data_IF_368905098814
#
_entry.id   IF_368905098814
#
_cell.length_a   1.000
_cell.length_b   1.000
_cell.length_c   1.000
_cell.angle_alpha   90.00
_cell.angle_beta   90.00
_cell.angle_gamma   90.00
#
_symmetry.space_group_name_H-M   'P 1'
#
loop_
_entity.id
_entity.type
_entity.pdbx_description
1 polymer ?
#
# COMPACT_ATOMS: atom_id res chain seq x y z
N UNK A 1 22.99 -32.75 40.46
CA UNK A 1 23.03 -31.69 39.78
C UNK A 1 22.22 -31.89 38.51
N UNK A 2 21.15 -31.63 38.25
CA UNK A 2 19.91 -31.22 37.17
C UNK A 2 20.24 -29.59 36.48
N UNK A 3 20.83 -30.03 35.30
CA UNK A 3 20.47 -28.78 34.28
C UNK A 3 19.28 -28.29 33.87
N UNK A 4 18.76 -27.52 34.32
CA UNK A 4 17.34 -26.61 34.12
C UNK A 4 17.74 -25.94 32.81
N UNK A 5 17.54 -27.03 31.22
CA UNK A 5 17.33 -26.49 30.35
C UNK A 5 16.51 -24.98 30.28
N UNK A 6 16.93 -23.84 29.78
CA UNK A 6 16.01 -22.34 29.37
C UNK A 6 14.86 -22.72 27.95
N UNK A 7 13.54 -22.77 28.68
CA UNK A 7 12.66 -22.85 27.51
C UNK A 7 12.68 -21.29 26.60
N UNK A 8 13.34 -21.86 25.70
CA UNK A 8 13.70 -20.32 24.63
C UNK A 8 11.59 -20.16 24.49
N UNK A 9 11.10 -18.85 24.91
CA UNK A 9 9.66 -18.21 24.51
C UNK A 9 10.01 -18.13 23.19
N UNK A 10 9.55 -18.99 22.36
CA UNK A 10 9.32 -18.15 21.13
C UNK A 10 8.68 -16.84 21.10
N UNK A 11 9.50 -15.87 20.86
CA UNK A 11 8.00 -14.22 20.64
C UNK A 11 7.06 -14.46 19.29
N UNK A 12 6.41 -15.05 19.52
CA UNK A 12 5.55 -14.76 18.39
C UNK A 12 5.67 -13.48 17.51
N UNK A 13 5.34 -13.24 15.99
CA UNK A 13 4.96 -12.73 15.10
C UNK A 13 3.98 -11.98 15.38
N UNK A 14 4.30 -10.79 16.11
CA UNK A 14 2.76 -9.78 15.87
C UNK A 14 2.42 -9.31 14.90
N UNK A 15 1.24 -10.04 14.62
CA UNK A 15 0.48 -9.61 13.83
C UNK A 15 0.09 -8.04 13.71
N UNK A 16 0.26 -7.05 12.34
CA UNK A 16 -0.02 -6.10 12.34
C UNK A 16 -1.31 -5.14 12.77
N UNK A 17 -1.04 -4.19 13.83
CA UNK A 17 -2.23 -3.91 13.91
C UNK A 17 -3.09 -2.68 13.04
N UNK A 18 -3.88 -2.74 12.98
CA UNK A 18 -4.56 -1.81 11.85
C UNK A 18 -5.36 -0.60 12.62
N UNK A 19 -5.17 0.77 11.69
CA UNK A 19 -6.02 1.77 12.67
C UNK A 19 -7.11 1.28 11.36
N UNK A 20 -8.64 1.08 12.15
CA UNK A 20 -9.87 0.96 12.09
C UNK A 20 -10.41 1.94 11.82
N UNK A 21 -11.50 2.10 10.86
CA UNK A 21 -12.49 3.18 10.97
C UNK A 21 -13.14 3.48 12.57
N UNK A 22 -13.06 4.46 13.16
CA UNK A 22 -13.79 5.07 13.93
C UNK A 22 -15.56 4.73 13.88
N UNK A 23 -16.87 4.76 14.78
CA UNK A 23 -18.08 4.54 14.40
C UNK A 23 -18.38 6.05 13.59
N UNK A 24 -17.97 6.83 14.07
CA UNK A 24 -18.16 8.37 13.68
C UNK A 24 -17.60 8.24 11.62
N UNK A 25 -16.46 7.92 12.00
CA UNK A 25 -15.56 7.58 10.31
C UNK A 25 -16.87 7.11 9.61
N UNK A 26 -17.12 5.67 10.37
CA UNK A 26 -18.10 4.65 9.59
C UNK A 26 -19.40 5.27 9.24
N UNK A 27 -20.03 5.83 10.08
CA UNK A 27 -21.36 6.54 10.02
C UNK A 27 -21.27 7.76 8.67
N UNK A 28 -19.98 8.09 8.73
CA UNK A 28 -19.90 9.43 7.61
C UNK A 28 -19.55 8.84 6.41
N UNK A 29 -19.07 7.98 6.28
CA UNK A 29 -19.01 7.42 5.28
C UNK A 29 -19.96 6.38 4.81
N UNK A 30 -20.41 5.85 5.11
CA UNK A 30 -21.99 5.10 5.15
C UNK A 30 -22.85 5.80 4.92
N UNK A 31 -23.46 6.86 5.58
CA UNK A 31 -23.95 7.98 4.91
C UNK A 31 -24.03 8.55 3.49
N UNK A 32 -22.78 8.82 3.69
CA UNK A 32 -22.21 9.49 1.53
C UNK A 32 -22.14 8.92 0.90
N UNK A 33 -22.40 7.43 1.26
CA UNK A 33 -21.71 6.56 -0.02
C UNK A 33 -23.31 6.36 -1.00
N UNK A 34 -24.14 5.85 0.31
CA UNK A 34 -25.67 5.65 0.21
C UNK A 34 -26.47 6.62 -0.61
N UNK A 35 -26.09 8.30 -0.25
CA UNK A 35 -26.78 9.24 -0.85
C UNK A 35 -26.57 9.01 -2.35
N UNK A 36 -25.21 8.83 -2.72
CA UNK A 36 -24.86 8.54 -4.15
C UNK A 36 -26.03 7.29 -5.01
N UNK A 37 -26.97 6.69 -4.37
CA UNK A 37 -27.55 5.48 -5.00
C UNK A 37 -28.12 6.30 -6.21
N UNK A 38 -28.88 7.33 -6.16
CA UNK A 38 -29.94 8.37 -6.65
C UNK A 38 -29.13 8.42 -8.28
N UNK A 39 -27.44 8.94 -7.68
CA UNK A 39 -27.23 9.37 -9.10
C UNK A 39 -26.80 7.53 -9.82
N UNK A 40 -26.88 6.32 -9.38
CA UNK A 40 -26.45 5.07 -10.25
C UNK A 40 -28.40 4.96 -10.83
N UNK A 41 -29.23 5.31 -10.36
CA UNK A 41 -30.80 5.03 -11.22
C UNK A 41 -30.72 4.94 -12.59
N UNK A 42 -30.18 6.42 -13.06
CA UNK A 42 -30.60 6.41 -14.36
C UNK A 42 -28.64 6.14 -15.21
N UNK A 43 -27.94 5.63 -14.69
CA UNK A 43 -26.32 5.87 -15.29
C UNK A 43 -26.31 4.57 -16.12
N UNK A 44 -26.19 4.82 -17.19
CA UNK A 44 -25.35 4.16 -18.53
C UNK A 44 -24.70 3.14 -17.97
N UNK A 45 -24.65 1.54 -18.00
CA UNK A 45 -24.15 0.37 -17.21
C UNK A 45 -22.52 0.62 -18.14
N UNK A 46 -22.13 1.53 -18.22
CA UNK A 46 -20.78 1.67 -18.70
C UNK A 46 -19.58 2.50 -17.88
N UNK A 47 -18.45 1.92 -18.19
CA UNK A 47 -17.06 2.31 -17.44
C UNK A 47 -17.23 4.00 -17.65
N UNK A 48 -17.05 4.41 -19.16
CA UNK A 48 -17.13 5.98 -19.21
C UNK A 48 -18.26 6.88 -18.60
N UNK A 49 -19.48 6.28 -18.40
CA UNK A 49 -20.67 6.73 -17.35
C UNK A 49 -20.39 6.70 -15.83
N UNK A 50 -19.96 5.52 -15.41
CA UNK A 50 -19.91 5.12 -14.55
C UNK A 50 -18.55 6.29 -13.42
N UNK A 51 -17.64 6.35 -14.18
CA UNK A 51 -16.45 6.91 -13.54
C UNK A 51 -16.53 8.54 -13.00
N UNK A 52 -17.64 8.85 -13.69
CA UNK A 52 -17.83 10.87 -13.43
C UNK A 52 -18.96 10.42 -11.99
N UNK A 53 -19.38 9.29 -11.85
CA UNK A 53 -19.83 9.32 -10.25
C UNK A 53 -19.04 8.90 -9.29
N UNK A 54 -18.71 8.11 -9.84
CA UNK A 54 -17.45 7.73 -8.39
C UNK A 54 -16.12 8.62 -8.42
N UNK A 55 -15.73 9.53 -9.34
CA UNK A 55 -14.96 10.61 -9.21
C UNK A 55 -15.69 12.16 -8.17
N UNK A 56 -17.16 12.17 -8.79
CA UNK A 56 -17.23 12.93 -7.97
C UNK A 56 -17.62 12.61 -6.30
N UNK A 57 -18.50 11.53 -5.72
CA UNK A 57 -17.82 10.94 -4.77
C UNK A 57 -16.49 11.30 -4.27
N UNK A 58 -15.53 10.49 -4.72
CA UNK A 58 -14.19 10.85 -4.41
C UNK A 58 -13.69 12.21 -3.79
N UNK A 59 -14.14 13.31 -4.99
CA UNK A 59 -14.20 14.87 -4.54
C UNK A 59 -14.47 15.64 -3.75
N UNK A 60 -15.17 14.88 -3.12
CA UNK A 60 -16.18 15.68 -1.89
C UNK A 60 -15.79 14.54 -0.63
N UNK A 61 -15.33 13.50 -0.72
CA UNK A 61 -14.99 12.64 0.15
C UNK A 61 -14.09 12.56 0.49
N UNK A 62 -12.93 13.29 0.76
CA UNK A 62 -11.27 12.90 1.21
C UNK A 62 -11.45 12.16 2.20
N UNK A 63 -11.94 11.26 2.52
CA UNK A 63 -11.74 10.38 4.01
C UNK A 63 -11.98 8.91 3.27
N UNK A 64 -12.52 8.88 2.24
CA UNK A 64 -12.23 7.64 1.18
C UNK A 64 -11.52 7.61 0.60
N UNK A 65 -11.06 6.36 0.64
CA UNK A 65 -9.72 5.92 -0.57
C UNK A 65 -10.43 5.49 -1.88
N UNK A 66 -11.22 4.84 -2.34
CA UNK A 66 -11.68 4.05 -3.20
C UNK A 66 -13.18 4.05 -3.13
N UNK A 67 -13.81 3.69 -4.31
CA UNK A 67 -15.10 3.38 -4.70
C UNK A 67 -14.88 2.78 -5.92
N UNK A 68 -16.06 1.50 -5.66
CA UNK A 68 -16.54 0.81 -7.15
C UNK A 68 -18.18 0.54 -7.46
N UNK A 69 -18.28 0.66 -8.48
CA UNK A 69 -19.39 0.20 -8.89
C UNK A 69 -19.79 -1.07 -9.46
N UNK A 70 -19.32 -2.08 -9.07
CA UNK A 70 -19.50 -3.24 -9.36
C UNK A 70 -20.62 -4.17 -9.93
N UNK A 71 -20.91 -4.52 -11.35
CA UNK A 71 -22.08 -4.73 -11.46
C UNK A 71 -22.39 -6.71 -11.37
N UNK A 72 -22.99 -7.12 -11.01
CA UNK A 72 -23.49 -8.09 -11.32
C UNK A 72 -23.85 -8.78 -12.73
N UNK A 73 -22.71 -9.78 -12.73
CA UNK A 73 -22.98 -10.70 -14.77
C UNK A 73 -24.31 -10.56 -14.84
N UNK A 74 -24.75 -11.70 -13.76
CA UNK A 74 -25.96 -11.84 -13.96
C UNK A 74 -27.56 -10.67 -14.43
N UNK A 75 -27.07 -9.87 -13.83
CA UNK A 75 -27.96 -8.53 -14.50
C UNK A 75 -27.62 -7.85 -15.61
N UNK A 76 -26.36 -7.63 -16.17
CA UNK A 76 -25.70 -6.74 -16.70
C UNK A 76 -25.08 -7.71 -18.27
N UNK A 77 -25.03 -9.12 -18.08
CA UNK A 77 -24.83 -10.10 -19.01
C UNK A 77 -23.28 -9.97 -18.90
N UNK A 78 -22.42 -9.27 -18.46
CA UNK A 78 -21.40 -8.98 -18.49
C UNK A 78 -20.50 -8.90 -17.15
N UNK A 79 -18.97 -8.90 -16.67
CA UNK A 79 -18.38 -8.44 -15.66
C UNK A 79 -18.21 -6.76 -16.43
N UNK A 80 -18.24 -6.26 -15.52
CA UNK A 80 -18.36 -4.74 -15.25
C UNK A 80 -17.90 -4.17 -13.74
N UNK A 81 -16.91 -3.38 -13.71
CA UNK A 81 -16.56 -2.93 -12.25
C UNK A 81 -15.37 -1.97 -12.42
N UNK A 82 -15.79 -0.54 -12.68
CA UNK A 82 -15.12 0.56 -13.33
C UNK A 82 -15.00 0.85 -10.97
N UNK A 83 -13.12 1.10 -11.53
CA UNK A 83 -12.88 1.52 -9.70
C UNK A 83 -12.45 3.10 -9.43
N UNK A 84 -12.50 3.83 -8.77
CA UNK A 84 -11.96 4.53 -8.74
C UNK A 84 -11.23 5.24 -7.17
N UNK A 85 -10.09 5.45 -7.31
CA UNK A 85 -9.05 5.45 -6.17
C UNK A 85 -7.95 6.84 -5.84
N UNK A 86 -8.09 6.61 -4.89
CA UNK A 86 -6.24 7.48 -4.53
C UNK A 86 -5.49 6.68 -4.45
N UNK A 87 -4.61 7.84 -5.31
CA UNK A 87 -3.52 7.24 -5.59
C UNK A 87 -2.01 8.75 -5.59
N UNK A 88 -1.11 9.08 -4.88
CA UNK A 88 -0.71 10.29 -4.74
C UNK A 88 -1.38 11.30 -4.74
N UNK A 89 -2.22 11.60 -3.78
CA UNK A 89 -2.94 12.60 -3.78
C UNK A 89 -3.97 12.84 -5.03
N UNK A 90 -4.07 11.85 -5.75
CA UNK A 90 -4.82 12.42 -7.57
C UNK A 90 -5.96 11.28 -7.41
N UNK A 91 -6.90 11.34 -7.91
CA UNK A 91 -7.91 10.14 -8.47
C UNK A 91 -7.60 9.44 -9.55
N UNK A 92 -7.34 8.15 -9.47
CA UNK A 92 -6.76 6.74 -10.55
C UNK A 92 -7.62 6.08 -10.71
N UNK A 93 -8.08 5.49 -11.60
CA UNK A 93 -9.07 4.33 -12.41
C UNK A 93 -8.63 3.12 -12.75
N UNK A 94 -8.82 2.04 -12.64
CA UNK A 94 -8.74 0.85 -13.12
C UNK A 94 -10.31 0.30 -13.28
N UNK A 95 -10.00 -0.84 -13.98
CA UNK A 95 -11.36 -1.95 -14.03
C UNK A 95 -11.08 -2.98 -13.03
N UNK A 96 -11.63 -3.64 -12.21
CA UNK A 96 -11.86 -4.87 -11.42
C UNK A 96 -11.77 -6.28 -12.53
N UNK A 97 -12.83 -6.06 -13.53
CA UNK A 97 -13.24 -6.77 -14.31
C UNK A 97 -12.22 -7.12 -15.30
N UNK A 98 -10.91 -7.72 -14.63
CA UNK A 98 -9.94 -8.67 -15.07
C UNK A 98 -9.11 -9.88 -14.93
N UNK A 99 -8.48 -10.17 -15.88
CA UNK A 99 -8.22 -11.85 -15.60
C UNK A 99 -7.52 -11.80 -14.19
N UNK A 100 -7.78 -12.63 -13.79
CA UNK A 100 -7.21 -12.66 -11.80
C UNK A 100 -8.15 -12.41 -10.99
N UNK A 101 -8.82 -11.85 -10.63
CA UNK A 101 -9.15 -10.62 -9.74
C UNK A 101 -11.41 -11.13 -10.03
N UNK A 102 -11.43 -12.19 -9.73
CA UNK A 102 -13.16 -12.77 -9.77
C UNK A 102 -14.18 -11.91 -8.62
N UNK A 103 -14.22 -10.87 -8.82
CA UNK A 103 -15.18 -9.94 -7.84
C UNK A 103 -15.83 -10.26 -7.41
N UNK A 104 -17.00 -10.96 -8.31
CA UNK A 104 -18.44 -11.49 -7.70
C UNK A 104 -17.90 -12.57 -7.07
N UNK A 105 -17.26 -13.34 -6.68
CA UNK A 105 -16.80 -14.03 -5.71
C UNK A 105 -16.21 -13.74 -3.98
N UNK A 106 -15.87 -12.57 -4.37
CA UNK A 106 -14.97 -11.82 -3.20
C UNK A 106 -16.02 -11.49 -1.81
N UNK A 107 -15.60 -10.99 -0.66
CA UNK A 107 -16.54 -10.83 0.20
C UNK A 107 -16.97 -10.02 0.45
N UNK A 108 -16.82 -8.54 -0.17
CA UNK A 108 -17.07 -6.98 -0.20
C UNK A 108 -18.57 -7.54 -1.33
N UNK A 109 -18.27 -8.46 -2.19
CA UNK A 109 -19.37 -8.29 -3.42
C UNK A 109 -20.12 -9.39 -2.80
N UNK A 110 -19.85 -10.74 -2.62
CA UNK A 110 -20.94 -11.49 -2.11
C UNK A 110 -21.60 -11.62 -0.92
N UNK A 111 -21.32 -11.24 -0.03
CA UNK A 111 -21.86 -11.15 1.42
C UNK A 111 -23.55 -10.11 1.20
N UNK A 112 -23.28 -9.02 0.78
CA UNK A 112 -24.08 -7.88 0.59
C UNK A 112 -24.76 -8.26 -0.46
N UNK A 113 -24.44 -9.03 -1.57
CA UNK A 113 -25.56 -9.62 -2.30
C UNK A 113 -26.10 -10.87 -2.15
N UNK A 114 -25.58 -11.76 -1.52
CA UNK A 114 -26.26 -12.85 -0.72
C UNK A 114 -27.40 -12.42 0.39
N UNK A 115 -27.03 -11.47 1.33
CA UNK A 115 -27.70 -10.92 2.25
C UNK A 115 -29.07 -9.66 1.86
N UNK A 116 -29.01 -8.94 0.52
CA UNK A 116 -29.68 -7.74 0.26
C UNK A 116 -29.14 -6.61 1.51
N UNK A 117 -28.19 -6.71 2.38
CA UNK A 117 -27.75 -5.82 3.25
C UNK A 117 -26.83 -4.75 2.83
N UNK A 118 -26.81 -3.64 3.17
CA UNK A 118 -25.31 -3.02 3.25
C UNK A 118 -24.41 -3.56 4.53
N UNK A 119 -23.11 -3.52 4.20
CA UNK A 119 -22.32 -3.73 5.43
C UNK A 119 -21.07 -3.68 5.39
N UNK A 120 -19.73 -3.62 6.20
CA UNK A 120 -18.41 -3.59 6.39
C UNK A 120 -18.33 -4.76 6.01
N UNK A 121 -17.13 -5.22 5.65
CA UNK A 121 -15.87 -6.13 5.25
C UNK A 121 -14.92 -5.85 6.35
N UNK A 122 -14.41 -7.29 6.87
CA UNK A 122 -13.56 -7.29 7.42
C UNK A 122 -12.11 -6.41 6.82
N UNK A 123 -11.11 -6.53 7.38
CA UNK A 123 -9.59 -5.99 7.02
C UNK A 123 -9.42 -6.64 5.91
N UNK A 124 -8.81 -6.51 4.72
CA UNK A 124 -8.29 -7.14 3.69
C UNK A 124 -7.79 -6.64 3.22
N UNK A 125 -6.49 -7.55 2.66
CA UNK A 125 -5.37 -6.26 1.36
C UNK A 125 -5.96 -6.81 -0.25
N UNK A 126 -6.28 -5.72 -0.52
CA UNK A 126 -7.09 -5.70 -1.89
C UNK A 126 -6.12 -5.92 -3.37
N UNK A 127 -5.49 -6.99 -3.35
CA UNK A 127 -4.52 -7.61 -4.37
C UNK A 127 -5.26 -7.13 -5.53
N UNK A 128 -4.64 -6.42 -6.45
CA UNK A 128 -5.28 -6.46 -7.93
C UNK A 128 -6.43 -5.43 -8.05
N UNK A 129 -7.01 -4.95 -6.83
CA UNK A 129 -7.83 -3.73 -6.66
C UNK A 129 -7.03 -2.49 -6.30
N UNK A 130 -7.31 -2.10 -5.40
CA UNK A 130 -6.55 -0.50 -4.75
C UNK A 130 -4.91 -1.15 -4.50
N UNK A 131 -4.56 -2.35 -3.88
CA UNK A 131 -3.17 -2.83 -3.32
C UNK A 131 -2.76 -2.37 -2.12
N UNK A 132 -4.03 -2.09 -1.13
CA UNK A 132 -3.63 -1.80 0.56
C UNK A 132 -4.54 -2.46 1.16
N UNK A 133 -4.08 -2.09 2.25
CA UNK A 133 -4.79 -2.82 3.67
C UNK A 133 -5.91 -1.99 3.50
N UNK A 134 -7.52 -2.49 3.59
CA UNK A 134 -8.72 -1.80 3.59
C UNK A 134 -9.58 -2.17 4.22
N UNK A 135 -10.39 -1.52 4.59
CA UNK A 135 -12.10 -2.03 4.92
C UNK A 135 -13.00 -1.60 3.86
N UNK A 136 -13.43 -2.31 3.43
CA UNK A 136 -15.13 -1.80 2.24
C UNK A 136 -16.43 -1.96 2.72
N UNK A 137 -17.21 -0.42 3.11
CA UNK A 137 -18.18 -0.51 3.34
C UNK A 137 -19.01 -0.43 1.52
N UNK A 138 -20.23 -1.94 2.13
CA UNK A 138 -20.35 -2.07 0.46
C UNK A 138 -21.99 -2.35 0.36
N UNK A 139 -22.51 -1.43 -0.47
CA UNK A 139 -23.98 -1.46 -0.58
C UNK A 139 -24.54 -1.97 -1.69
N UNK A 140 -25.64 -3.14 -1.30
CA UNK A 140 -26.44 -3.77 -2.24
C UNK A 140 -27.26 -2.36 -3.33
N UNK A 141 -27.36 -2.37 -4.96
CA UNK A 141 -27.79 -1.69 -5.75
C UNK A 141 -29.05 -2.39 -6.12
N UNK A 142 -29.98 -2.01 -6.35
CA UNK A 142 -31.17 -2.51 -6.81
C UNK A 142 -32.15 -1.65 -7.62
N UNK A 143 -32.63 -2.22 -8.79
CA UNK A 143 -33.71 -1.67 -9.71
C UNK A 143 -34.69 -2.41 -10.01
N UNK A 144 -36.07 -2.26 -9.70
CA UNK A 144 -36.96 -2.40 -10.04
C UNK A 144 -36.93 -4.15 -9.44
N UNK A 145 -36.72 -4.00 -8.42
CA UNK A 145 -36.43 -5.37 -7.37
C UNK A 145 -35.14 -6.24 -8.13
N UNK A 146 -34.62 -5.90 -8.65
CA UNK A 146 -33.67 -6.97 -9.14
C UNK A 146 -32.33 -6.20 -8.68
N UNK A 147 -31.17 -7.49 -8.52
CA UNK A 147 -29.87 -6.50 -7.87
C UNK A 147 -29.15 -6.43 -8.68
N UNK A 148 -28.17 -5.29 -8.93
CA UNK A 148 -27.61 -4.67 -10.11
C UNK A 148 -26.15 -4.75 -9.57
N UNK A 149 -25.96 -4.87 -8.77
CA UNK A 149 -24.32 -4.63 -8.21
C UNK A 149 -23.86 -4.71 -6.87
N UNK A 150 -22.97 -4.06 -6.43
CA UNK A 150 -22.68 -3.46 -4.89
C UNK A 150 -21.61 -1.72 -5.94
N UNK A 151 -22.07 -1.01 -5.00
CA UNK A 151 -21.04 0.36 -4.83
C UNK A 151 -20.83 0.39 -3.56
N UNK A 152 -19.50 0.78 -3.79
CA UNK A 152 -18.45 0.60 -2.38
C UNK A 152 -18.30 2.07 -2.28
N UNK A 153 -17.55 2.15 -0.80
CA UNK A 153 -16.41 2.61 -0.17
C UNK A 153 -15.34 2.82 0.25
N UNK A 154 -14.36 2.42 0.18
CA UNK A 154 -13.02 1.86 0.98
C UNK A 154 -12.44 2.89 1.77
N UNK A 155 -11.74 2.26 2.57
CA UNK A 155 -11.15 3.30 3.37
C UNK A 155 -9.79 2.50 3.98
N UNK A 156 -9.02 3.01 3.45
CA UNK A 156 -7.47 2.30 3.96
C UNK A 156 -7.56 2.38 5.25
N UNK A 157 -6.80 1.29 5.57
CA UNK A 157 -5.96 0.79 7.03
C UNK A 157 -4.53 0.87 7.16
N UNK A 158 -4.55 2.27 7.61
CA UNK A 158 -3.12 2.62 8.23
C UNK A 158 -2.83 1.41 9.50
N UNK A 159 -1.59 0.40 9.14
CA UNK A 159 -0.96 0.34 10.39
C UNK A 159 -1.12 1.45 11.94
N UNK A 160 -1.12 0.78 12.32
CA UNK A 160 -1.07 1.25 13.88
C UNK A 160 -0.17 1.62 14.44
N UNK A 161 0.45 2.75 14.05
CA UNK A 161 2.27 3.30 15.17
C UNK A 161 1.43 2.87 16.44
N UNK A 162 1.87 2.08 17.06
CA UNK A 162 1.63 2.47 18.39
C UNK A 162 2.43 3.67 18.83
N UNK A 163 1.25 4.46 19.53
CA UNK A 163 1.62 5.76 19.85
C UNK A 163 2.97 6.13 19.97
N UNK A 164 3.88 6.50 18.78
CA UNK A 164 5.05 6.67 19.32
C UNK A 164 5.23 8.10 18.33
N UNK A 165 4.55 9.56 19.23
CA UNK A 165 5.39 10.73 18.88
C UNK A 165 4.70 11.97 17.83
N UNK A 166 4.24 12.93 17.96
CA UNK A 166 4.66 13.88 17.23
C UNK A 166 6.16 14.59 17.18
N UNK A 167 6.24 14.48 15.75
CA UNK A 167 7.83 15.04 15.53
C UNK A 167 8.96 15.23 16.14
N UNK A 168 9.81 13.30 16.52
CA UNK A 168 10.41 13.29 16.91
C UNK A 168 10.84 11.80 16.54
N UNK A 169 11.48 11.52 15.65
CA UNK A 169 12.26 10.10 15.26
C UNK A 169 13.53 10.32 16.22
N UNK A 170 13.20 9.18 16.98
CA UNK A 170 14.40 9.02 17.97
C UNK A 170 15.24 7.70 17.32
N UNK A 171 15.98 7.99 16.61
CA UNK A 171 16.52 7.03 16.01
C UNK A 171 16.90 5.51 16.83
N UNK A 172 16.89 4.28 16.54
CA UNK A 172 17.20 3.35 17.60
C UNK A 172 18.84 3.75 17.10
N UNK A 173 19.73 2.37 18.00
CA UNK A 173 21.30 2.50 17.56
C UNK A 173 22.08 2.65 16.38
N UNK A 174 22.46 3.50 16.37
CA UNK A 174 23.58 4.07 15.19
C UNK A 174 24.07 3.07 14.43
N UNK A 175 24.00 2.96 12.96
CA UNK A 175 24.21 2.03 11.64
C UNK A 175 25.86 2.53 11.25
N UNK A 176 27.10 1.60 11.18
CA UNK A 176 28.07 1.90 11.82
C UNK A 176 28.57 1.80 9.96
N UNK A 177 29.57 2.66 9.32
CA UNK A 177 29.69 2.42 7.76
C UNK A 177 30.07 1.20 7.63
N UNK A 178 31.10 0.63 8.38
CA UNK A 178 30.98 -1.24 8.43
C UNK A 178 30.03 -1.72 8.11
N UNK A 179 29.38 -1.49 8.90
CA UNK A 179 27.60 -2.37 8.38
C UNK A 179 27.06 -1.78 7.40
N UNK A 180 27.15 -0.64 6.65
CA UNK A 180 26.51 -0.43 5.81
C UNK A 180 27.13 -1.25 4.09
N UNK A 181 28.46 -1.48 3.66
CA UNK A 181 28.25 -1.63 2.80
C UNK A 181 27.80 -2.88 2.49
N UNK A 182 27.43 -3.30 1.34
CA UNK A 182 27.15 -4.78 0.55
C UNK A 182 25.58 -4.36 0.20
N UNK A 183 24.68 -5.73 0.85
CA UNK A 183 23.34 -5.03 -0.28
C UNK A 183 22.15 -5.46 0.95
N UNK A 184 21.28 -4.79 0.24
CA UNK A 184 20.13 -4.33 1.26
C UNK A 184 18.50 -4.82 0.16
N UNK A 185 17.92 -4.76 0.79
CA UNK A 185 16.34 -5.43 0.47
C UNK A 185 15.94 -4.20 0.96
N UNK A 186 15.25 -3.62 -0.09
CA UNK A 186 14.14 -2.47 0.20
C UNK A 186 12.71 -2.60 -0.09
N UNK A 187 12.06 -1.75 0.51
CA UNK A 187 10.44 -2.03 -0.02
C UNK A 187 9.93 -0.54 -0.94
N UNK A 188 9.29 -0.74 -2.00
CA UNK A 188 8.58 0.84 -2.90
C UNK A 188 7.35 0.78 -2.04
N UNK A 189 6.91 1.68 -3.04
CA UNK A 189 5.15 2.49 -2.34
C UNK A 189 4.08 1.34 -2.97
N UNK A 190 4.35 0.59 -4.04
CA UNK A 190 3.47 -0.40 -4.07
C UNK A 190 4.15 -1.63 -3.40
N UNK A 191 4.47 -1.82 -2.10
CA UNK A 191 5.39 -3.03 -1.44
C UNK A 191 5.97 -4.17 -2.26
N UNK A 192 6.36 -3.54 -3.23
CA UNK A 192 7.21 -3.89 -4.18
C UNK A 192 8.70 -4.20 -3.75
N UNK A 193 9.60 -5.53 -3.46
CA UNK A 193 11.00 -5.34 -3.01
C UNK A 193 11.74 -4.91 -4.59
N UNK A 194 12.50 -3.78 -4.06
CA UNK A 194 13.59 -3.76 -5.04
C UNK A 194 15.75 -4.03 -4.03
N UNK A 195 16.65 -3.88 -4.85
CA UNK A 195 17.69 -4.30 -3.80
C UNK A 195 18.84 -3.56 -4.19
N UNK A 196 19.53 -2.56 -3.24
CA UNK A 196 20.27 -1.89 -3.30
C UNK A 196 21.97 -2.70 -3.02
N UNK A 197 23.00 -2.62 -3.80
CA UNK A 197 24.35 -2.67 -3.31
C UNK A 197 25.06 -1.33 -2.92
N UNK A 198 25.18 -1.42 -1.75
CA UNK A 198 26.02 -0.49 -1.53
C UNK A 198 27.60 -0.16 -1.62
N UNK A 199 28.78 0.01 -2.36
CA UNK A 199 29.70 -0.31 -2.29
C UNK A 199 30.67 -0.04 -1.31
N UNK A 200 32.12 -0.35 -0.84
CA UNK A 200 32.55 0.12 0.37
C UNK A 200 33.18 1.77 0.12
N UNK A 201 33.26 1.98 -1.45
CA UNK A 201 33.66 3.11 -1.76
C UNK A 201 32.79 4.33 -1.89
N UNK A 202 32.09 3.74 -1.50
CA UNK A 202 30.05 5.16 -1.18
C UNK A 202 29.58 4.70 -2.76
N UNK A 203 29.60 4.24 -3.79
CA UNK A 203 28.93 4.08 -4.49
C UNK A 203 27.39 3.07 -4.28
N UNK A 204 26.54 3.69 -4.63
CA UNK A 204 25.26 2.40 -4.73
C UNK A 204 24.44 2.21 -6.22
N UNK A 205 24.22 1.14 -6.08
CA UNK A 205 23.17 0.69 -7.13
C UNK A 205 21.91 0.17 -6.77
N UNK A 206 20.92 0.57 -7.22
CA UNK A 206 19.71 -0.62 -6.99
C UNK A 206 19.23 -0.92 -8.37
N UNK A 207 18.46 -2.47 -8.03
CA UNK A 207 17.89 -3.12 -9.40
C UNK A 207 16.53 -2.07 -9.59
N UNK A 208 15.89 -1.73 -8.66
CA UNK A 208 14.91 -1.17 -8.78
C UNK A 208 14.08 -0.38 -10.68
N UNK A 209 13.36 -1.40 -11.29
CA UNK A 209 12.96 -1.52 -12.61
C UNK A 209 11.85 -0.76 -13.24
N UNK A 210 11.30 -0.22 -12.22
CA UNK A 210 10.27 0.96 -12.82
C UNK A 210 10.28 2.23 -13.36
N UNK A 211 12.07 2.63 -13.27
CA UNK A 211 12.69 3.73 -13.77
C UNK A 211 12.82 3.93 -15.36
N UNK A 212 13.10 4.88 -15.77
CA UNK A 212 13.73 5.57 -17.10
C UNK A 212 14.84 4.22 -17.63
N UNK A 213 15.66 3.58 -16.83
CA UNK A 213 16.26 2.85 -17.19
C UNK A 213 15.93 1.06 -17.16
N UNK A 214 14.78 1.25 -16.52
CA UNK A 214 14.07 -0.26 -15.99
C UNK A 214 15.16 -1.11 -15.62
N UNK A 215 15.43 -2.37 -15.91
CA UNK A 215 15.76 -3.81 -15.37
C UNK A 215 17.59 -3.07 -15.05
N UNK A 216 17.87 -1.70 -15.44
CA UNK A 216 19.44 -1.80 -15.64
C UNK A 216 19.45 -0.81 -14.04
N UNK A 217 18.72 -0.65 -13.31
CA UNK A 217 18.04 0.22 -11.86
C UNK A 217 18.79 1.32 -11.63
N UNK A 218 18.95 1.74 -10.51
CA UNK A 218 19.37 3.28 -10.50
C UNK A 218 20.64 3.60 -10.02
N UNK A 219 21.38 4.47 -10.10
CA UNK A 219 22.92 4.58 -9.10
C UNK A 219 23.22 5.52 -8.76
N UNK A 220 23.85 5.93 -7.56
CA UNK A 220 23.70 6.65 -6.99
C UNK A 220 25.28 6.77 -5.81
N UNK A 221 25.29 7.55 -4.59
CA UNK A 221 26.31 8.02 -3.96
C UNK A 221 25.23 7.28 -2.05
N UNK A 222 26.38 6.78 -1.49
CA UNK A 222 25.58 6.68 -0.08
C UNK A 222 26.72 7.32 0.97
N UNK A 223 26.23 7.91 2.04
CA UNK A 223 27.21 8.39 3.09
C UNK A 223 26.12 7.54 4.56
N UNK A 224 27.30 7.64 5.42
CA UNK A 224 26.53 7.69 6.98
C UNK A 224 26.45 8.96 7.32
N UNK A 225 25.52 9.10 7.10
CA UNK A 225 24.88 10.67 7.91
C UNK A 225 23.48 10.39 9.24
N UNK A 226 24.24 11.08 10.61
CA UNK A 226 23.31 11.02 11.75
C UNK A 226 23.05 9.41 12.21
N UNK A 227 23.79 8.47 12.14
CA UNK A 227 23.70 7.23 12.17
C UNK A 227 23.04 6.32 11.22
N UNK A 228 22.33 6.78 9.81
CA UNK A 228 21.72 6.38 8.96
C UNK A 228 22.62 6.21 8.00
N UNK A 229 22.15 5.06 6.87
CA UNK A 229 22.37 5.02 5.28
C UNK A 229 21.89 5.85 4.84
N UNK A 230 21.98 6.87 4.04
CA UNK A 230 21.60 7.92 3.23
C UNK A 230 21.93 7.64 1.68
N UNK A 231 21.17 7.13 0.85
CA UNK A 231 21.75 7.14 -0.63
C UNK A 231 20.87 8.33 -1.35
N UNK A 232 21.48 8.82 -2.43
CA UNK A 232 21.23 9.78 -3.04
C UNK A 232 21.45 9.01 -4.86
N UNK A 233 20.79 8.72 -5.29
CA UNK A 233 20.35 8.28 -6.76
C UNK A 233 20.58 9.53 -7.53
N UNK A 234 21.18 8.88 -8.70
CA UNK A 234 21.20 10.21 -10.19
C UNK A 234 20.08 10.99 -10.70
N UNK A 235 18.77 9.84 -10.50
CA UNK A 235 17.48 10.64 -11.14
C UNK A 235 16.95 11.29 -9.86
N UNK A 236 17.60 11.64 -8.61
CA UNK A 236 17.30 12.28 -7.86
C UNK A 236 16.37 11.86 -6.40
N UNK A 237 16.01 10.50 -6.61
CA UNK A 237 15.86 10.21 -5.46
C UNK A 237 16.57 9.69 -4.34
N UNK A 238 15.78 9.91 -3.15
CA UNK A 238 17.02 9.73 -1.48
C UNK A 238 16.03 8.62 -0.83
N UNK A 239 16.74 7.29 -1.05
CA UNK A 239 16.56 6.72 0.23
C UNK A 239 17.45 6.40 1.68
N UNK A 240 16.80 6.32 2.42
CA UNK A 240 16.96 6.82 3.91
C UNK A 240 17.07 5.20 4.53
N UNK A 241 17.90 4.11 5.26
CA UNK A 241 17.79 3.17 6.33
C UNK A 241 18.13 3.58 7.55
N UNK A 242 17.53 3.56 8.40
CA UNK A 242 17.53 4.03 9.76
C UNK A 242 17.11 2.51 10.55
N UNK A 243 17.80 2.29 11.73
CA UNK A 243 17.39 1.49 13.02
C UNK A 243 16.56 2.27 13.74
N UNK A 244 14.86 1.20 13.81
CA UNK A 244 14.58 2.00 14.75
C UNK A 244 14.43 1.51 16.21
N UNK A 245 14.00 2.04 17.19
CA UNK A 245 14.47 1.97 18.99
C UNK A 245 14.34 0.16 19.15
N UNK A 246 13.78 -0.14 18.49
CA UNK A 246 12.95 -1.88 18.06
C UNK A 246 14.19 -2.65 17.91
N UNK A 247 15.15 -1.94 17.30
CA UNK A 247 15.99 -2.85 16.52
C UNK A 247 15.88 -3.54 15.11
N UNK A 248 15.15 -3.04 14.59
CA UNK A 248 14.26 -3.21 13.54
C UNK A 248 15.14 -2.45 12.17
N UNK A 249 15.40 -2.25 11.12
CA UNK A 249 15.84 -1.93 10.26
C UNK A 249 14.63 -1.05 9.52
N UNK A 250 14.36 0.35 8.74
CA UNK A 250 13.88 0.70 7.77
C UNK A 250 14.17 1.61 6.97
N UNK A 251 13.28 1.91 5.64
CA UNK A 251 13.54 2.68 4.59
C UNK A 251 12.36 4.21 5.09
N UNK A 252 12.99 5.07 4.56
CA UNK A 252 12.30 6.12 4.35
C UNK A 252 12.86 6.64 2.84
N UNK A 253 11.85 7.67 1.70
CA UNK A 253 12.09 7.51 0.76
C UNK A 253 11.57 8.85 0.12
N UNK A 254 12.56 10.08 -0.29
CA UNK A 254 12.14 11.06 -0.86
C UNK A 254 12.25 11.16 -2.36
N UNK A 255 10.68 11.47 -3.30
CA UNK A 255 11.36 11.98 -4.95
C UNK A 255 11.66 12.65 -5.32
N UNK A 256 12.00 12.83 -6.60
CA UNK A 256 12.79 14.41 -7.04
C UNK A 256 12.15 15.10 -6.34
N UNK A 257 12.76 16.40 -6.23
CA UNK A 257 12.58 17.62 -6.05
C UNK A 257 11.38 17.91 -4.41
N UNK A 258 11.40 16.96 -4.21
CA UNK A 258 10.80 16.79 -2.20
C UNK A 258 11.58 17.13 -1.06
N UNK A 259 11.50 18.20 -0.60
CA UNK A 259 12.32 18.69 0.13
C UNK A 259 12.90 17.78 1.63
N UNK A 260 13.82 17.46 1.71
CA UNK A 260 14.37 15.99 2.42
C UNK A 260 14.17 16.80 4.06
N UNK A 261 14.33 17.31 4.43
CA UNK A 261 13.86 17.71 5.48
C UNK A 261 12.37 17.83 6.53
N UNK A 262 11.38 17.13 5.28
CA UNK A 262 10.11 17.33 5.22
C UNK A 262 10.11 16.00 5.71
N UNK A 263 8.61 15.22 5.38
CA UNK A 263 7.67 14.54 5.27
C UNK A 263 8.51 13.43 4.06
N UNK A 264 8.77 12.32 4.46
CA UNK A 264 9.10 11.40 3.19
C UNK A 264 7.90 11.13 2.14
N UNK A 265 8.21 11.44 0.92
CA UNK A 265 7.20 10.50 0.00
C UNK A 265 6.69 9.23 0.23
N UNK A 266 7.66 8.11 0.46
CA UNK A 266 7.54 6.70 1.11
C UNK A 266 8.08 6.29 2.23
N UNK A 267 7.53 5.17 2.70
CA UNK A 267 8.27 4.48 3.85
C UNK A 267 7.99 3.10 4.19
N UNK A 268 9.14 2.21 4.38
CA UNK A 268 9.00 1.10 4.36
C UNK A 268 10.43 0.21 5.53
N UNK A 269 10.33 -1.11 5.23
CA UNK A 269 11.21 -1.99 5.61
C UNK A 269 12.44 -2.01 4.96
N UNK A 270 13.27 -1.93 5.38
CA UNK A 270 14.82 -2.55 4.95
C UNK A 270 15.38 -3.58 5.25
N UNK A 271 15.92 -4.73 4.59
CA UNK A 271 16.66 -5.70 5.53
C UNK A 271 17.85 -5.81 4.86
N UNK A 272 19.04 -6.14 5.74
CA UNK A 272 20.09 -6.71 5.38
C UNK A 272 19.93 -7.71 4.14
N UNK A 273 20.03 -8.23 3.34
CA UNK A 273 20.59 -8.91 2.16
C UNK A 273 21.73 -10.13 2.95
N UNK A 274 21.85 -11.22 3.45
CA UNK A 274 23.03 -11.95 4.09
C UNK A 274 23.71 -12.36 2.80
N UNK A 275 25.33 -12.03 3.12
CA UNK A 275 26.12 -12.46 2.57
C UNK A 275 26.01 -13.89 1.16
N UNK A 276 25.81 -14.73 2.09
CA UNK A 276 25.12 -16.21 1.06
C UNK A 276 24.43 -15.53 0.10
N UNK A 277 23.25 -14.65 -0.23
CA UNK A 277 22.09 -14.50 -1.14
C UNK A 277 22.71 -13.63 -1.73
N UNK A 278 23.80 -12.87 -1.25
CA UNK A 278 24.60 -11.28 -2.76
C UNK A 278 24.77 -11.52 -3.33
N UNK A 279 25.60 -12.77 -3.87
CA UNK A 279 25.95 -13.37 -5.14
C UNK A 279 24.53 -13.78 -6.42
N UNK A 280 23.39 -13.84 -5.65
CA UNK A 280 22.38 -14.16 -6.73
C UNK A 280 21.07 -12.99 -6.76
N UNK A 281 21.69 -11.86 -5.97
CA UNK A 281 20.63 -10.28 -6.12
C UNK A 281 20.41 -10.00 -7.99
N UNK A 282 19.83 -9.58 -8.13
CA UNK A 282 19.56 -9.16 -9.68
C UNK A 282 20.20 -7.88 -9.94
N UNK A 283 21.63 -7.28 -9.26
CA UNK A 283 21.75 -5.94 -9.23
C UNK A 283 23.30 -6.38 -10.09
N UNK A 284 23.26 -5.84 -11.22
CA UNK A 284 24.23 -6.17 -12.22
C UNK A 284 25.58 -5.28 -11.56
N UNK A 285 26.62 -6.12 -11.01
CA UNK A 285 27.66 -5.98 -10.97
C UNK A 285 28.38 -4.78 -11.96
N UNK A 286 28.44 -3.99 -11.64
CA UNK A 286 29.66 -3.29 -12.70
C UNK A 286 30.55 -2.88 -12.27
N UNK A 287 31.47 -3.55 -13.75
CA UNK A 287 33.15 -3.87 -13.72
C UNK A 287 33.86 -2.93 -13.26
#
# INVERSE_FOLDING_TARGET
MFALLPILALTGCKTPEWVVPTETERTALETSIKAELSALESVQLTEESIYPVLDNFLAKHPDAYGTTFALDPAYAGKQLAPYAYRRNGTIAHRTLAVDGYDYPILAWFALPRKSGKAMWSEPYFDAGGGDVEMMTFSVPVTKDGRFMGILTADFELKEKIAAQVNSTDVPGAPIAAADAAGSWTLVDDENVTFDVVLAPDGGAVSNWSKGPHGARGESGRWVIANGRIVIDYVDGWRDVILRKPTGELAKRSWGPGVARDGAPSNFGQAVRTPASYASWIGVYELP
#
